data_IF_575134805745
#
_entry.id   IF_575134805745
#
_cell.length_a   1.000
_cell.length_b   1.000
_cell.length_c   1.000
_cell.angle_alpha   90.00
_cell.angle_beta   90.00
_cell.angle_gamma   90.00
#
_symmetry.space_group_name_H-M   'P 1'
#
loop_
_entity.id
_entity.type
_entity.pdbx_description
1 polymer ?
#
# COMPACT_ATOMS: atom_id res chain seq x y z
N UNK A 1 22.05 1.72 10.15
CA UNK A 1 20.55 1.11 10.94
C UNK A 1 20.00 1.73 9.74
N UNK A 2 19.17 0.51 8.91
CA UNK A 2 18.31 1.19 7.91
C UNK A 2 16.79 0.58 8.44
N UNK A 3 15.69 1.98 8.48
CA UNK A 3 14.60 1.70 8.83
C UNK A 3 13.36 1.20 7.50
N UNK A 4 12.77 0.39 7.21
CA UNK A 4 12.00 0.01 6.30
C UNK A 4 10.54 -0.31 7.29
N UNK A 5 9.64 0.39 6.60
CA UNK A 5 8.54 0.51 7.07
C UNK A 5 7.63 0.60 6.07
N UNK A 6 7.01 -0.32 6.02
CA UNK A 6 5.60 -0.49 4.96
C UNK A 6 4.47 -0.93 5.21
N UNK A 7 3.38 -0.37 4.32
CA UNK A 7 1.86 -0.90 4.88
C UNK A 7 1.40 -1.09 3.11
N UNK A 8 0.92 -2.28 2.99
CA UNK A 8 0.24 -2.94 1.74
C UNK A 8 -1.09 -1.96 2.03
N UNK A 9 -1.71 -1.49 0.68
CA UNK A 9 -2.68 -0.81 0.70
C UNK A 9 -3.94 -1.52 -0.90
N UNK A 10 -5.08 -1.93 -0.54
CA UNK A 10 -5.56 -3.00 -1.22
C UNK A 10 -6.67 -2.13 -2.27
N UNK A 11 -7.07 -1.80 -3.09
CA UNK A 11 -7.80 -1.10 -3.64
C UNK A 11 -9.55 -2.25 -3.63
N UNK A 12 -10.34 -1.51 -3.05
CA UNK A 12 -11.61 -2.37 -3.40
C UNK A 12 -12.36 -1.22 -3.90
N UNK A 13 -13.92 -2.11 -4.36
CA UNK A 13 -15.10 -1.15 -4.54
C UNK A 13 -15.14 -0.11 -3.67
N UNK A 14 -14.79 -0.31 -1.97
CA UNK A 14 -15.49 0.68 -1.16
C UNK A 14 -14.06 1.40 -0.85
N UNK A 15 -12.63 1.62 -1.61
CA UNK A 15 -11.56 2.17 -1.26
C UNK A 15 -10.95 1.40 -1.05
N UNK A 16 -9.97 2.31 -0.96
CA UNK A 16 -8.27 1.60 -0.03
C UNK A 16 -8.76 0.96 1.29
N UNK A 17 -7.97 -0.53 1.23
CA UNK A 17 -8.00 -1.00 2.71
C UNK A 17 -6.78 -0.96 2.87
N UNK A 18 -6.12 -0.82 4.43
CA UNK A 18 -4.99 -1.06 4.57
C UNK A 18 -4.76 -2.80 4.79
N UNK A 19 -3.97 -3.33 4.46
CA UNK A 19 -3.41 -4.84 4.60
C UNK A 19 -2.21 -4.71 5.54
N UNK A 20 -1.35 -5.89 5.03
CA UNK A 20 -0.53 -5.95 5.80
C UNK A 20 0.38 -5.06 5.93
N UNK A 21 1.57 -4.75 7.34
CA UNK A 21 2.08 -3.73 7.44
C UNK A 21 3.01 -4.02 8.81
N UNK A 22 4.22 -3.50 7.95
CA UNK A 22 5.35 -3.78 8.90
C UNK A 22 6.08 -2.41 9.26
N UNK A 23 6.11 -2.44 10.53
CA UNK A 23 6.85 -1.12 11.14
C UNK A 23 8.46 -1.48 11.71
N UNK A 24 9.17 -0.28 11.95
CA UNK A 24 10.81 -0.36 12.38
C UNK A 24 10.91 -1.07 13.76
N UNK A 25 10.15 -0.68 14.91
CA UNK A 25 9.75 -1.16 16.04
C UNK A 25 8.49 -1.98 16.50
N UNK A 26 8.17 -3.32 15.86
CA UNK A 26 7.17 -3.92 16.08
C UNK A 26 6.82 -5.02 15.50
N UNK A 27 5.97 -6.16 16.18
CA UNK A 27 5.72 -7.15 15.00
C UNK A 27 5.13 -7.06 13.64
N UNK A 28 5.18 -7.52 12.37
CA UNK A 28 4.01 -7.51 11.49
C UNK A 28 2.75 -7.74 11.51
N UNK A 29 2.02 -6.81 11.36
CA UNK A 29 0.48 -6.68 11.46
C UNK A 29 0.11 -7.31 10.04
N UNK A 30 -0.58 -8.75 10.18
CA UNK A 30 -0.93 -9.62 9.25
C UNK A 30 -2.65 -8.97 9.26
N UNK A 31 -2.82 -8.71 7.93
CA UNK A 31 -4.14 -8.24 8.01
C UNK A 31 -5.36 -9.31 6.47
N UNK A 32 -6.04 -9.83 6.80
CA UNK A 32 -6.50 -10.13 5.66
C UNK A 32 -6.86 -9.89 4.44
N UNK A 33 -6.42 -10.43 2.82
CA UNK A 33 -6.54 -9.90 1.94
C UNK A 33 -7.99 -9.54 1.43
N UNK A 34 -8.66 -8.47 1.19
CA UNK A 34 -10.26 -8.58 0.82
C UNK A 34 -10.21 -9.39 -0.80
N UNK A 35 -11.29 -10.21 -0.85
CA UNK A 35 -11.85 -10.96 -2.22
C UNK A 35 -12.00 -10.12 -2.93
N UNK A 36 -12.75 -9.05 -2.94
CA UNK A 36 -12.91 -7.99 -3.81
C UNK A 36 -11.77 -6.72 -3.88
N UNK A 37 -10.52 -6.92 -3.79
CA UNK A 37 -8.99 -6.71 -4.41
C UNK A 37 -9.20 -6.52 -6.01
N UNK A 38 -9.16 -5.31 -6.18
CA UNK A 38 -8.62 -4.73 -7.53
C UNK A 38 -7.34 -4.39 -8.03
N UNK A 39 -6.54 -4.08 -6.94
CA UNK A 39 -4.95 -3.39 -7.65
C UNK A 39 -4.53 -3.93 -6.19
N UNK A 40 -3.42 -3.97 -5.66
CA UNK A 40 -2.70 -3.80 -4.15
C UNK A 40 -1.31 -3.08 -4.93
N UNK A 41 -1.41 -1.93 -3.69
CA UNK A 41 -0.44 -0.92 -3.72
C UNK A 41 1.06 -1.42 -2.62
N UNK A 42 1.84 -1.41 -1.93
CA UNK A 42 2.77 -1.32 -1.24
C UNK A 42 3.55 0.24 -1.22
N UNK A 43 3.48 0.73 0.12
CA UNK A 43 3.98 1.41 0.68
C UNK A 43 4.65 1.85 1.20
N UNK A 44 6.08 2.14 0.57
CA UNK A 44 7.28 1.92 2.04
C UNK A 44 7.97 3.21 2.08
N UNK A 45 8.41 3.35 3.33
CA UNK A 45 9.40 4.08 3.67
C UNK A 45 10.44 3.54 4.09
N UNK A 46 11.95 4.04 3.74
CA UNK A 46 13.12 3.67 4.06
C UNK A 46 13.51 5.28 4.70
N UNK A 47 14.14 5.03 5.70
CA UNK A 47 15.21 6.33 6.50
C UNK A 47 16.33 5.83 6.42
N UNK A 48 17.63 6.54 5.93
CA UNK A 48 19.09 6.28 5.72
C UNK A 48 19.92 7.27 6.75
N UNK A 49 19.59 6.77 8.07
CA UNK A 49 20.15 8.30 9.09
C UNK A 49 21.00 9.46 8.85
N UNK A 50 21.20 9.79 7.66
CA UNK A 50 21.77 10.96 7.30
C UNK A 50 21.28 11.40 5.79
N UNK A 51 19.96 11.01 5.81
CA UNK A 51 19.08 11.40 4.29
C UNK A 51 17.58 11.38 4.64
N UNK A 52 16.57 12.11 4.17
CA UNK A 52 15.40 12.59 4.77
C UNK A 52 14.62 11.20 3.97
N UNK A 53 13.52 10.58 4.97
CA UNK A 53 12.87 9.61 4.28
C UNK A 53 11.91 9.77 3.24
N UNK A 54 12.79 8.63 2.29
CA UNK A 54 12.21 8.48 0.93
C UNK A 54 10.84 7.35 1.63
N UNK A 55 9.68 8.16 0.54
CA UNK A 55 8.82 7.18 0.79
C UNK A 55 8.45 6.96 -0.46
N UNK A 56 7.38 5.79 -1.13
CA UNK A 56 7.61 5.45 -2.48
C UNK A 56 6.10 4.76 -2.20
N UNK A 57 5.18 4.32 -3.14
CA UNK A 57 4.16 3.70 -3.42
C UNK A 57 4.38 2.44 -4.34
N UNK A 58 4.48 1.10 -4.68
CA UNK A 58 4.49 0.31 -5.18
C UNK A 58 3.80 -0.42 -5.83
N UNK A 59 3.18 -0.31 -7.13
CA UNK A 59 2.04 -1.51 -7.41
C UNK A 59 2.67 -3.00 -7.54
N UNK A 60 2.18 -4.16 -6.33
CA UNK A 60 2.89 -4.69 -6.52
C UNK A 60 1.58 -6.07 -6.94
N UNK A 61 0.32 -5.71 -7.11
CA UNK A 61 -0.47 -6.68 -8.06
C UNK A 61 -1.54 -6.05 -8.69
N UNK A 62 -2.13 -6.27 -9.37
CA UNK A 62 -2.84 -5.73 -10.71
C UNK A 62 -4.01 -7.23 -11.39
N UNK A 63 -5.60 -6.47 -10.94
CA UNK A 63 -6.59 -7.53 -10.89
C UNK A 63 -6.69 -7.16 -12.81
N UNK A 64 -7.41 -8.37 -13.39
CA UNK A 64 -7.46 -8.15 -15.00
C UNK A 64 -8.37 -7.26 -15.35
N UNK A 65 -9.26 -6.86 -14.42
CA UNK A 65 -10.19 -6.06 -14.59
C UNK A 65 -9.93 -4.15 -14.83
N UNK A 66 -9.05 -4.36 -16.02
CA UNK A 66 -8.60 -2.77 -15.87
C UNK A 66 -9.29 -1.26 -15.94
N UNK A 67 -10.98 -1.63 -16.51
CA UNK A 67 -11.90 -0.54 -16.24
C UNK A 67 -12.14 -0.44 -14.83
N UNK A 68 -12.68 -1.65 -14.34
CA UNK A 68 -12.93 -1.38 -12.75
C UNK A 68 -11.85 -0.69 -11.91
N UNK A 69 -10.52 -0.86 -12.40
CA UNK A 69 -9.15 -0.36 -11.28
C UNK A 69 -9.43 1.29 -11.92
N UNK A 70 -9.19 1.13 -13.32
CA UNK A 70 -9.22 2.68 -13.73
C UNK A 70 -10.50 3.84 -13.18
N UNK A 71 -11.63 3.36 -13.29
CA UNK A 71 -13.14 3.85 -12.37
C UNK A 71 -12.09 4.41 -11.08
N UNK A 72 -12.18 3.05 -10.41
CA UNK A 72 -11.66 3.12 -8.44
C UNK A 72 -10.56 4.32 -8.41
N UNK A 73 -9.71 4.08 -9.41
CA UNK A 73 -8.42 5.04 -9.21
C UNK A 73 -9.05 6.87 -9.57
N UNK A 74 -10.06 6.50 -10.50
CA UNK A 74 -10.82 8.11 -10.43
C UNK A 74 -11.45 8.31 -9.23
N UNK A 75 -12.25 7.52 -8.83
CA UNK A 75 -13.18 7.71 -7.67
C UNK A 75 -12.35 7.88 -6.20
N UNK A 76 -11.00 7.30 -6.23
CA UNK A 76 -10.49 7.09 -4.89
C UNK A 76 -8.93 7.53 -5.17
N UNK A 77 -8.51 7.83 -5.87
CA UNK A 77 -7.43 8.62 -6.19
C UNK A 77 -6.42 7.32 -6.33
N UNK A 78 -4.92 8.23 -5.91
CA UNK A 78 -3.66 7.15 -5.82
C UNK A 78 -3.72 6.55 -4.69
N UNK A 79 -2.96 5.32 -4.25
CA UNK A 79 -2.89 4.62 -3.05
C UNK A 79 -2.91 5.95 -1.99
N UNK A 80 -3.13 5.52 -0.46
CA UNK A 80 -2.45 6.26 0.32
C UNK A 80 -0.83 6.08 0.73
N UNK A 81 -0.59 7.13 0.71
CA UNK A 81 1.20 7.05 1.12
C UNK A 81 1.10 7.41 2.87
N UNK A 82 0.50 6.66 3.47
CA UNK A 82 0.76 6.76 5.37
C UNK A 82 0.78 5.79 5.40
N UNK A 83 1.80 5.68 6.50
CA UNK A 83 2.16 4.75 7.53
C UNK A 83 1.01 4.41 9.06
#
# INVERSE_FOLDING_TARGET
MASSEWTLWHLTPKGWVAGDQQFDTGPMVSRAVPADRVLSSVYKETSSGYSMPTGGNTEIWRGSDERLITSLLNEWDAAPSEL
#
